data_IF_258208776843
#
_entry.id   IF_258208776843
#
_cell.length_a   1.000
_cell.length_b   1.000
_cell.length_c   1.000
_cell.angle_alpha   90.00
_cell.angle_beta   90.00
_cell.angle_gamma   90.00
#
_symmetry.space_group_name_H-M   'P 1'
#
loop_
_entity.id
_entity.type
_entity.pdbx_description
1 polymer ?
#
# COMPACT_ATOMS: atom_id res chain seq x y z
N UNK A 1 -47.87 45.23 16.09
CA UNK A 1 -47.94 43.31 16.90
C UNK A 1 -46.95 42.77 16.03
N UNK A 2 -45.58 42.59 16.26
CA UNK A 2 -44.82 42.17 15.35
C UNK A 2 -44.31 40.62 15.70
N UNK A 3 -44.43 39.47 15.36
CA UNK A 3 -44.07 38.43 15.54
C UNK A 3 -42.60 37.97 14.88
N UNK A 4 -41.58 37.95 15.51
CA UNK A 4 -40.32 37.66 15.69
C UNK A 4 -40.15 36.37 16.01
N UNK A 5 -40.00 35.66 14.71
CA UNK A 5 -39.51 34.32 14.76
C UNK A 5 -38.28 33.66 15.14
N UNK A 6 -38.32 33.15 16.62
CA UNK A 6 -36.91 32.55 16.87
C UNK A 6 -35.89 31.97 15.99
N UNK A 7 -35.05 32.44 15.48
CA UNK A 7 -33.91 31.34 14.83
C UNK A 7 -33.10 30.24 15.41
N UNK A 8 -33.72 28.78 15.29
CA UNK A 8 -33.50 27.69 16.15
C UNK A 8 -31.75 27.46 15.67
N UNK A 9 -30.91 27.06 16.47
CA UNK A 9 -29.51 26.94 16.46
C UNK A 9 -29.36 25.88 15.72
N UNK A 10 -28.57 25.95 14.38
CA UNK A 10 -28.11 24.84 13.67
C UNK A 10 -26.88 23.74 14.37
N UNK A 11 -27.80 22.88 14.85
CA UNK A 11 -27.11 21.53 15.09
C UNK A 11 -25.82 21.41 14.54
N UNK A 12 -24.32 21.66 15.50
CA UNK A 12 -23.37 21.43 14.46
C UNK A 12 -22.49 20.17 14.26
N UNK A 13 -22.00 20.09 12.63
CA UNK A 13 -21.20 19.73 11.99
C UNK A 13 -20.20 18.79 13.07
N UNK A 14 -20.54 17.72 13.63
CA UNK A 14 -19.80 17.08 14.31
C UNK A 14 -18.50 16.75 13.43
N UNK A 15 -17.53 17.23 13.43
CA UNK A 15 -16.46 16.45 12.48
C UNK A 15 -15.82 15.36 13.13
N UNK A 16 -16.45 14.49 12.08
CA UNK A 16 -16.17 12.62 12.49
C UNK A 16 -14.48 12.60 12.26
N UNK A 17 -14.30 12.68 13.56
CA UNK A 17 -12.53 12.31 13.85
C UNK A 17 -12.61 10.70 13.48
N UNK A 18 -11.70 10.92 12.02
CA UNK A 18 -11.24 10.16 11.21
C UNK A 18 -10.68 8.88 12.34
N UNK A 19 -11.13 7.63 12.55
CA UNK A 19 -9.94 6.59 13.34
C UNK A 19 -9.38 6.42 12.20
N UNK A 20 -7.62 6.94 12.82
CA UNK A 20 -6.79 7.42 11.93
C UNK A 20 -5.61 5.35 11.64
N UNK A 21 -6.42 4.54 12.68
CA UNK A 21 -5.64 3.76 13.54
C UNK A 21 -6.60 2.55 12.10
N UNK A 22 -7.09 2.62 11.73
CA UNK A 22 -8.11 0.84 10.93
C UNK A 22 -7.02 0.86 10.11
N UNK A 23 -6.89 -0.10 10.06
CA UNK A 23 -6.08 -1.39 9.03
C UNK A 23 -6.37 -2.54 8.00
N UNK A 24 -5.60 -2.42 7.29
CA UNK A 24 -6.64 -3.61 6.40
C UNK A 24 -4.93 -3.80 5.53
N UNK A 25 -5.73 -5.55 4.88
CA UNK A 25 -4.76 -6.00 4.05
C UNK A 25 -5.46 -6.05 3.08
N UNK A 26 -4.72 -6.41 1.74
CA UNK A 26 -5.44 -6.55 0.18
C UNK A 26 -4.49 -7.84 0.12
N UNK A 27 -5.04 -8.82 -0.36
CA UNK A 27 -4.62 -10.41 -0.57
C UNK A 27 -4.38 -10.10 -2.31
N UNK A 28 -3.91 -10.40 -3.11
CA UNK A 28 -4.19 -10.20 -4.25
C UNK A 28 -3.44 -11.39 -5.36
N UNK A 29 -3.65 -12.28 -6.54
CA UNK A 29 -3.61 -13.31 -6.69
C UNK A 29 -2.32 -13.93 -6.76
N UNK A 30 -1.57 -13.55 -6.84
CA UNK A 30 0.11 -14.16 -6.56
C UNK A 30 0.26 -14.63 -5.36
N UNK A 31 0.39 -16.17 -5.56
CA UNK A 31 1.06 -16.91 -4.43
C UNK A 31 1.91 -16.22 -2.91
N UNK A 32 1.58 -16.63 -2.10
CA UNK A 32 1.93 -16.30 -0.67
C UNK A 32 2.92 -17.39 -0.17
N UNK A 33 3.42 -17.67 0.55
CA UNK A 33 4.03 -18.15 1.87
C UNK A 33 3.24 -18.22 3.27
N UNK A 34 3.14 -19.05 4.25
CA UNK A 34 3.01 -18.59 5.49
C UNK A 34 4.13 -17.68 5.89
N UNK A 35 5.36 -17.44 5.69
CA UNK A 35 6.07 -16.53 6.24
C UNK A 35 5.39 -14.61 5.99
N UNK A 36 4.58 -14.88 5.22
CA UNK A 36 3.55 -13.45 5.38
C UNK A 36 2.60 -13.11 6.21
N UNK A 37 2.45 -14.20 7.16
CA UNK A 37 1.77 -13.78 8.14
C UNK A 37 2.46 -12.88 9.15
N UNK A 38 3.71 -12.74 8.69
CA UNK A 38 4.08 -11.91 10.15
C UNK A 38 4.04 -10.26 9.64
N UNK A 39 2.92 -10.28 8.81
CA UNK A 39 2.25 -8.79 8.14
C UNK A 39 0.67 -8.87 8.91
N UNK A 40 0.54 -10.09 9.40
CA UNK A 40 -0.99 -9.62 9.68
C UNK A 40 -1.05 -8.98 11.09
N UNK A 41 -1.88 -8.49 11.76
CA UNK A 41 -2.38 -7.65 12.97
C UNK A 41 -3.71 -8.15 13.23
N UNK A 42 -3.76 -8.51 14.52
CA UNK A 42 -5.15 -8.91 14.94
C UNK A 42 -6.27 -7.51 14.82
N UNK A 43 -7.56 -7.77 14.89
CA UNK A 43 -8.14 -6.50 13.98
C UNK A 43 -8.14 -5.98 12.37
N UNK A 44 -7.35 -7.16 11.57
CA UNK A 44 -6.67 -6.17 10.51
C UNK A 44 -8.04 -6.34 9.83
N UNK A 45 -8.59 -5.45 8.56
CA UNK A 45 -9.85 -5.61 8.07
C UNK A 45 -8.82 -6.55 6.37
N UNK A 46 -9.71 -7.94 5.77
CA UNK A 46 -9.14 -8.61 5.36
C UNK A 46 -10.01 -8.74 3.99
N UNK A 47 -9.05 -8.00 2.86
CA UNK A 47 -9.97 -8.17 1.50
C UNK A 47 -9.32 -8.67 0.27
N UNK A 48 -9.86 -9.53 0.11
CA UNK A 48 -9.37 -10.45 -1.41
C UNK A 48 -9.44 -10.24 -2.39
N UNK A 49 -8.72 -10.40 -3.72
CA UNK A 49 -8.89 -9.94 -4.84
C UNK A 49 -9.23 -11.57 -5.79
N UNK A 50 -9.90 -11.19 -6.88
CA UNK A 50 -10.15 -12.82 -7.71
C UNK A 50 -9.24 -13.88 -6.79
N UNK A 51 -8.26 -14.77 -7.52
CA UNK A 51 -7.86 -16.03 -6.80
C UNK A 51 -7.15 -15.50 -5.50
N UNK A 52 -6.96 -14.47 -4.96
CA UNK A 52 -6.46 -13.99 -3.49
C UNK A 52 -7.21 -14.54 -2.38
N UNK A 53 -8.53 -14.78 -2.60
CA UNK A 53 -8.75 -15.85 -1.51
C UNK A 53 -8.68 -17.05 -1.22
N UNK A 54 -7.39 -17.40 -2.11
CA UNK A 54 -6.70 -18.69 -1.72
C UNK A 54 -5.29 -18.50 -1.11
N UNK A 55 -4.74 -17.36 -1.02
CA UNK A 55 -3.51 -16.67 -0.20
C UNK A 55 -4.30 -16.89 1.31
N UNK A 56 -5.05 -16.30 1.42
CA UNK A 56 -6.18 -16.66 2.74
C UNK A 56 -6.04 -17.49 3.64
N UNK A 57 -6.49 -18.50 2.76
CA UNK A 57 -6.31 -20.11 3.42
C UNK A 57 -4.53 -20.55 3.92
N UNK A 58 -3.85 -19.92 3.04
CA UNK A 58 -2.17 -20.66 3.36
C UNK A 58 -1.94 -19.81 4.34
N UNK A 59 -2.40 -18.16 4.94
CA UNK A 59 -1.81 -17.46 5.68
C UNK A 59 -2.89 -17.59 7.09
N UNK A 60 -3.76 -18.60 6.90
CA UNK A 60 -4.73 -19.50 7.91
C UNK A 60 -5.12 -18.29 8.36
N UNK A 61 -6.04 -17.21 7.93
CA UNK A 61 -7.17 -16.29 8.23
C UNK A 61 -8.31 -16.15 6.97
N UNK A 62 -9.15 -15.83 7.26
CA UNK A 62 -10.51 -15.58 6.56
C UNK A 62 -11.03 -14.36 6.04
N UNK A 63 -10.98 -14.22 4.64
CA UNK A 63 -11.13 -12.76 4.31
C UNK A 63 -12.63 -12.07 4.78
N UNK A 64 -12.37 -10.85 5.17
CA UNK A 64 -13.54 -10.31 5.69
C UNK A 64 -14.62 -9.84 4.31
N UNK A 65 -13.99 -9.64 3.18
CA UNK A 65 -14.83 -9.29 1.81
C UNK A 65 -13.46 -9.94 1.02
N UNK A 66 -14.57 -10.48 -0.42
CA UNK A 66 -13.62 -11.00 -1.70
C UNK A 66 -14.46 -10.05 -2.74
N UNK A 67 -13.76 -9.70 -3.47
CA UNK A 67 -14.00 -8.78 -4.89
C UNK A 67 -13.55 -9.33 -5.82
N UNK A 68 -13.94 -9.17 -7.20
CA UNK A 68 -13.53 -9.88 -8.47
C UNK A 68 -14.83 -10.28 -9.23
N UNK A 69 -14.33 -10.40 -10.20
CA UNK A 69 -15.43 -10.63 -11.25
C UNK A 69 -15.23 -12.34 -11.99
N UNK A 70 -14.44 -13.13 -11.11
CA UNK A 70 -14.27 -14.83 -11.11
C UNK A 70 -14.22 -15.23 -12.45
N UNK A 71 -13.54 -14.67 -13.47
CA UNK A 71 -13.35 -15.35 -14.94
C UNK A 71 -12.11 -15.89 -14.80
N UNK A 72 -11.19 -15.54 -14.33
CA UNK A 72 -9.89 -16.57 -13.95
C UNK A 72 -9.94 -17.28 -12.90
N UNK A 73 -11.11 -17.36 -11.93
CA UNK A 73 -10.74 -18.35 -10.58
C UNK A 73 -12.37 -18.87 -10.13
N UNK A 74 -12.31 -20.29 -9.42
CA UNK A 74 -13.78 -20.27 -9.59
C UNK A 74 -14.66 -19.61 -8.28
N UNK A 75 -15.91 -19.33 -8.04
CA UNK A 75 -16.07 -18.60 -7.29
C UNK A 75 -16.02 -19.16 -5.88
N UNK A 76 -15.85 -18.61 -4.45
CA UNK A 76 -14.94 -19.52 -4.08
C UNK A 76 -16.71 -19.80 -2.90
N UNK A 77 -16.59 -21.29 -2.15
CA UNK A 77 -17.82 -20.81 -1.17
C UNK A 77 -17.40 -20.54 0.32
N UNK A 78 -17.74 -19.35 0.33
CA UNK A 78 -17.67 -18.01 1.58
C UNK A 78 -18.88 -17.87 1.87
N UNK A 79 -18.69 -17.66 3.81
CA UNK A 79 -19.69 -16.61 3.98
C UNK A 79 -19.65 -15.68 5.07
N UNK A 80 -18.24 -14.85 4.52
CA UNK A 80 -17.83 -13.90 4.28
C UNK A 80 -18.51 -12.57 3.03
N UNK A 81 -18.73 -11.04 3.40
CA UNK A 81 -19.02 -10.53 2.52
C UNK A 81 -18.46 -10.77 1.02
N UNK A 82 -19.13 -10.23 -0.20
CA UNK A 82 -18.63 -10.38 -1.47
C UNK A 82 -19.23 -9.32 -2.01
N UNK A 83 -18.09 -9.07 -3.17
CA UNK A 83 -18.51 -8.03 -4.12
C UNK A 83 -18.32 -8.46 -5.37
N UNK A 84 -19.73 -8.59 -6.61
CA UNK A 84 -18.96 -9.63 -7.48
C UNK A 84 -19.02 -8.11 -8.80
N UNK A 85 -17.53 -7.91 -9.76
CA UNK A 85 -17.92 -7.07 -10.79
C UNK A 85 -17.78 -7.24 -11.68
N UNK A 86 -18.42 -6.45 -12.06
CA UNK A 86 -18.52 -6.36 -14.12
C UNK A 86 -17.16 -6.77 -14.41
N UNK A 87 -17.32 -8.01 -15.59
CA UNK A 87 -16.01 -8.40 -16.32
C UNK A 87 -15.56 -7.23 -17.32
N UNK A 88 -16.21 -6.83 -17.27
CA UNK A 88 -15.76 -5.07 -18.83
C UNK A 88 -15.83 -3.85 -17.03
N UNK A 89 -14.75 -3.45 -16.43
CA UNK A 89 -14.60 -2.45 -16.42
C UNK A 89 -13.35 -1.52 -16.00
N UNK A 90 -12.87 -0.98 -15.62
CA UNK A 90 -12.06 0.63 -15.75
C UNK A 90 -10.74 -0.18 -14.94
N UNK A 91 -11.48 -0.39 -13.81
CA UNK A 91 -10.19 -0.49 -12.60
C UNK A 91 -9.82 -2.09 -12.57
N UNK A 92 -8.91 -2.82 -12.02
CA UNK A 92 -8.21 -3.75 -11.25
C UNK A 92 -8.86 -4.13 -10.27
N UNK A 93 -9.30 -5.65 -9.70
CA UNK A 93 -9.82 -5.70 -8.47
C UNK A 93 -9.47 -5.40 -7.59
N UNK A 94 -8.03 -5.83 -7.33
CA UNK A 94 -6.98 -5.01 -6.34
C UNK A 94 -6.96 -3.16 -6.35
N UNK A 95 -7.38 -2.41 -7.21
CA UNK A 95 -7.48 -1.32 -7.47
C UNK A 95 -9.11 -0.72 -7.11
N UNK A 96 -10.14 -1.46 -7.05
CA UNK A 96 -11.32 -1.53 -6.75
C UNK A 96 -11.17 -1.70 -5.39
N UNK A 97 -10.62 -2.75 -4.89
CA UNK A 97 -10.25 -2.95 -3.10
C UNK A 97 -9.95 -1.77 -2.57
N UNK A 98 -8.48 -1.08 -3.07
CA UNK A 98 -7.71 0.08 -2.32
C UNK A 98 -9.16 1.39 -2.32
N UNK A 99 -9.59 1.95 -3.30
CA UNK A 99 -10.56 2.51 -3.43
C UNK A 99 -11.45 2.72 -2.29
N UNK A 100 -12.20 1.03 -2.22
CA UNK A 100 -13.30 0.73 -1.17
C UNK A 100 -12.88 0.96 -0.09
N UNK A 101 -11.27 0.82 0.27
CA UNK A 101 -10.91 0.76 1.69
C UNK A 101 -10.42 2.25 2.05
N UNK A 102 -9.74 2.98 0.89
CA UNK A 102 -9.48 4.43 1.20
C UNK A 102 -10.54 5.29 1.64
N UNK A 103 -12.02 4.88 0.93
CA UNK A 103 -12.95 6.10 1.03
C UNK A 103 -13.66 5.72 2.52
N UNK A 104 -13.51 3.88 2.83
CA UNK A 104 -13.72 3.50 4.51
C UNK A 104 -13.37 4.66 5.50
N UNK A 105 -12.27 5.01 5.37
CA UNK A 105 -11.22 5.83 6.04
C UNK A 105 -10.25 4.90 6.87
N UNK A 106 -9.93 3.21 6.24
CA UNK A 106 -8.73 3.04 6.41
C UNK A 106 -7.10 3.90 5.69
N UNK A 107 -6.54 3.52 7.00
CA UNK A 107 -5.16 4.62 6.54
C UNK A 107 -3.92 3.78 6.71
N UNK A 108 -4.24 2.23 6.71
CA UNK A 108 -3.03 1.76 7.09
C UNK A 108 -2.91 0.13 6.14
N UNK A 109 -2.63 -0.05 4.67
CA UNK A 109 -3.01 -1.01 4.18
C UNK A 109 -1.97 -1.72 3.46
N UNK A 110 -1.73 -2.75 3.54
CA UNK A 110 -1.28 -4.06 3.67
C UNK A 110 -1.39 -4.57 2.12
N UNK A 111 -0.47 -4.82 1.27
CA UNK A 111 -0.74 -5.57 -0.23
C UNK A 111 0.28 -6.78 0.14
N UNK A 112 -0.48 -8.05 -0.11
CA UNK A 112 0.37 -9.39 0.09
C UNK A 112 -0.59 -10.21 -1.23
N UNK A 113 1.02 -10.61 -2.30
CA UNK A 113 0.21 -11.53 -3.55
C UNK A 113 0.42 -10.54 -4.49
N UNK A 114 0.94 -9.06 -3.96
CA UNK A 114 0.84 -7.98 -5.47
C UNK A 114 1.86 -7.64 -6.26
N UNK A 115 3.08 -8.86 -5.85
CA UNK A 115 4.07 -8.75 -6.84
C UNK A 115 4.47 -9.97 -7.47
N UNK A 116 5.19 -10.06 -8.16
CA UNK A 116 5.98 -10.78 -9.13
C UNK A 116 5.14 -11.70 -9.97
N UNK A 117 5.64 -12.87 -10.34
CA UNK A 117 4.44 -13.68 -11.21
C UNK A 117 4.62 -13.60 -12.65
N UNK A 118 4.10 -14.47 -13.57
CA UNK A 118 4.32 -14.12 -15.22
C UNK A 118 4.21 -12.89 -15.56
N UNK A 119 2.96 -12.53 -15.09
CA UNK A 119 2.53 -10.95 -15.46
C UNK A 119 2.75 -9.82 -15.03
N UNK A 120 4.22 -9.05 -15.37
CA UNK A 120 4.60 -8.53 -14.81
C UNK A 120 3.65 -6.99 -14.61
N UNK A 121 3.04 -6.59 -15.87
CA UNK A 121 2.01 -5.62 -15.72
C UNK A 121 0.80 -5.68 -14.54
N UNK A 122 0.90 -6.70 -14.31
CA UNK A 122 0.30 -6.64 -12.33
C UNK A 122 0.63 -5.93 -11.31
N UNK A 123 2.00 -6.21 -11.41
CA UNK A 123 2.92 -6.17 -10.36
C UNK A 123 3.13 -4.46 -10.62
N UNK A 124 3.26 -3.82 -12.45
CA UNK A 124 3.35 -2.32 -12.12
C UNK A 124 2.29 -1.65 -11.85
N UNK A 125 0.85 -2.50 -11.91
CA UNK A 125 -0.47 -1.84 -12.13
C UNK A 125 -0.74 -1.67 -10.41
N UNK A 126 0.01 -2.57 -9.29
CA UNK A 126 0.05 -2.57 -7.87
C UNK A 126 0.64 -1.63 -7.39
N UNK A 127 2.04 -1.28 -7.76
CA UNK A 127 2.74 -0.18 -8.14
C UNK A 127 1.75 1.08 -7.90
N UNK A 128 1.01 1.54 -8.91
CA UNK A 128 0.11 2.47 -9.10
C UNK A 128 -0.69 2.41 -8.63
N UNK A 129 -1.44 1.51 -7.51
CA UNK A 129 -2.51 1.54 -6.60
C UNK A 129 -1.93 1.92 -5.68
N UNK A 130 -0.79 1.87 -5.46
CA UNK A 130 -0.04 2.10 -3.88
C UNK A 130 0.20 3.75 -4.26
N UNK A 131 0.47 3.89 -5.06
CA UNK A 131 1.03 5.31 -5.53
C UNK A 131 -0.68 6.21 -5.50
N UNK A 132 -1.56 5.72 -5.63
CA UNK A 132 -3.04 6.17 -5.76
C UNK A 132 -3.13 6.61 -4.38
N UNK A 133 -3.06 5.33 -3.18
CA UNK A 133 -3.33 4.85 -1.80
C UNK A 133 -2.91 6.45 -0.90
N UNK A 134 -1.08 6.32 -1.79
CA UNK A 134 -0.53 7.32 -0.47
C UNK A 134 -0.47 8.62 -1.25
N UNK A 135 -1.15 9.01 -2.47
CA UNK A 135 -1.69 10.22 -3.00
C UNK A 135 -2.73 10.64 -1.70
N UNK A 136 -3.30 10.15 -1.59
CA UNK A 136 -4.73 9.95 -0.80
C UNK A 136 -4.54 10.14 0.61
N UNK A 137 -3.23 10.08 1.25
CA UNK A 137 -2.35 10.30 2.93
C UNK A 137 -2.87 8.48 3.09
N UNK A 138 -2.89 7.33 2.90
CA UNK A 138 -2.73 5.95 3.08
C UNK A 138 -1.40 5.54 3.54
N UNK A 139 -1.21 4.92 4.07
CA UNK A 139 0.17 4.58 4.69
C UNK A 139 -0.16 2.79 4.03
N UNK A 140 0.92 2.82 2.85
CA UNK A 140 0.55 1.38 1.83
C UNK A 140 2.16 0.44 2.43
N UNK A 141 1.79 -0.53 2.50
CA UNK A 141 3.12 -1.38 2.26
C UNK A 141 2.60 -2.59 1.04
N UNK A 142 3.65 -3.19 0.03
CA UNK A 142 3.45 -4.17 -0.50
C UNK A 142 4.27 -5.26 -0.25
N UNK A 143 4.61 -6.34 0.10
CA UNK A 143 5.54 -7.38 0.28
C UNK A 143 5.21 -8.60 -0.34
N UNK A 144 6.41 -9.04 -0.67
CA UNK A 144 6.63 -10.86 -0.84
C UNK A 144 7.71 -11.24 -0.13
N UNK A 145 8.23 -12.30 0.07
CA UNK A 145 9.08 -13.25 0.66
C UNK A 145 10.77 -12.33 0.80
N UNK A 146 10.78 -11.41 -0.67
CA UNK A 146 12.27 -11.01 -0.70
C UNK A 146 11.82 -9.56 -0.63
N UNK A 147 10.79 -9.15 -0.86
CA UNK A 147 10.99 -7.89 -0.94
C UNK A 147 9.95 -7.00 0.22
N UNK A 148 9.88 -5.69 0.20
CA UNK A 148 9.46 -4.58 0.95
C UNK A 148 8.86 -3.43 0.26
N UNK A 149 7.77 -2.96 -0.36
CA UNK A 149 7.86 -1.45 -0.95
C UNK A 149 7.33 -0.56 -0.29
N UNK A 150 7.36 0.53 0.01
CA UNK A 150 6.82 1.69 0.32
C UNK A 150 6.66 2.82 -0.78
N UNK A 151 6.06 3.89 -0.45
CA UNK A 151 6.02 4.66 -0.91
C UNK A 151 6.35 6.32 -0.73
N UNK A 152 7.70 6.44 -0.77
CA UNK A 152 8.30 8.02 -0.04
C UNK A 152 7.29 9.18 -0.60
N UNK A 153 6.56 10.20 0.04
CA UNK A 153 5.69 11.44 -0.64
C UNK A 153 6.27 12.05 0.02
N UNK A 154 5.98 13.71 -0.46
CA UNK A 154 6.97 15.11 -0.14
C UNK A 154 6.07 15.18 1.55
N UNK A 155 7.62 15.86 1.90
CA UNK A 155 6.79 16.30 3.44
C UNK A 155 6.43 15.65 4.86
N UNK A 156 6.64 13.76 4.09
CA UNK A 156 6.32 12.72 4.73
C UNK A 156 7.35 12.24 5.14
N UNK A 157 8.87 12.02 6.17
CA UNK A 157 9.68 11.31 6.34
C UNK A 157 9.11 10.14 6.59
N UNK A 158 10.59 8.60 5.39
CA UNK A 158 10.10 7.87 6.21
C UNK A 158 11.04 7.20 7.00
N UNK A 159 10.82 6.60 8.30
CA UNK A 159 11.99 5.66 8.65
C UNK A 159 11.86 3.99 8.33
N UNK A 160 12.67 3.42 8.13
CA UNK A 160 12.78 1.99 7.78
C UNK A 160 14.19 1.36 8.78
N UNK A 161 13.42 0.54 9.62
CA UNK A 161 14.59 -0.16 10.19
C UNK A 161 15.18 -1.36 9.59
N UNK A 162 16.13 -1.87 9.85
CA UNK A 162 17.36 -2.27 8.96
C UNK A 162 16.68 -3.99 8.94
N UNK A 163 16.30 -4.72 10.19
CA UNK A 163 16.16 -5.82 9.94
C UNK A 163 16.98 -6.78 9.40
N UNK A 164 16.73 -7.46 8.61
CA UNK A 164 17.34 -8.46 7.37
C UNK A 164 17.59 -8.07 6.17
N UNK A 165 17.10 -6.65 6.08
CA UNK A 165 17.26 -6.19 4.85
C UNK A 165 19.09 -6.19 4.03
N UNK A 166 19.33 -6.18 3.09
CA UNK A 166 20.47 -6.35 2.41
C UNK A 166 20.78 -4.74 1.34
N UNK A 167 19.52 -4.23 0.65
CA UNK A 167 19.46 -3.73 0.07
C UNK A 167 18.52 -2.15 0.35
N UNK A 168 18.61 -1.11 -0.15
CA UNK A 168 17.16 -0.12 0.06
C UNK A 168 17.73 0.64 -1.38
N UNK A 169 16.34 0.42 -2.06
CA UNK A 169 16.53 1.13 -3.48
C UNK A 169 15.63 2.30 -3.23
N UNK A 170 16.07 3.35 -4.00
CA UNK A 170 14.59 4.29 -4.40
C UNK A 170 14.73 4.84 -5.85
N UNK A 171 13.39 4.66 -6.34
CA UNK A 171 13.05 4.97 -7.46
C UNK A 171 12.12 6.19 -8.01
N UNK A 172 12.29 7.49 -8.46
CA UNK A 172 10.87 7.98 -9.04
C UNK A 172 9.57 7.86 -9.53
N UNK A 173 8.82 8.08 -9.08
CA UNK A 173 7.40 7.48 -10.17
C UNK A 173 6.75 7.69 -10.97
N UNK A 174 6.52 9.51 -10.64
CA UNK A 174 5.79 10.56 -11.16
C UNK A 174 6.30 11.50 -11.61
N UNK A 175 7.32 11.10 -11.82
CA UNK A 175 8.34 12.46 -12.76
C UNK A 175 9.48 12.55 -11.83
N UNK A 176 10.67 13.73 -11.73
CA UNK A 176 11.90 13.77 -10.81
C UNK A 176 11.13 13.65 -9.76
N UNK A 177 11.81 13.04 -8.85
CA UNK A 177 12.22 13.20 -7.20
C UNK A 177 13.02 13.97 -6.86
N UNK A 178 12.62 15.36 -6.18
CA UNK A 178 13.48 16.47 -5.86
C UNK A 178 13.92 16.57 -3.95
N UNK A 179 14.33 17.01 -3.61
CA UNK A 179 15.04 17.28 -2.31
C UNK A 179 14.98 15.84 -1.51
N UNK A 180 15.76 15.44 -2.24
CA UNK A 180 15.62 14.03 -1.67
C UNK A 180 17.40 13.80 -0.70
N UNK A 181 16.63 13.23 0.77
CA UNK A 181 17.76 13.09 1.33
C UNK A 181 17.59 11.82 2.36
N UNK A 182 19.01 11.15 1.91
CA UNK A 182 18.62 9.70 2.82
C UNK A 182 20.04 9.75 3.75
N UNK A 183 19.45 8.87 4.85
CA UNK A 183 20.58 8.87 5.90
C UNK A 183 20.53 7.12 6.66
N UNK A 184 21.75 7.24 7.16
CA UNK A 184 21.66 5.77 7.74
C UNK A 184 22.67 4.42 6.58
N UNK A 185 22.90 4.93 6.13
CA UNK A 185 23.04 4.38 4.75
C UNK A 185 24.04 4.43 4.17
N UNK A 186 24.97 3.56 3.19
CA UNK A 186 26.38 3.73 2.86
C UNK A 186 26.74 4.71 1.77
N UNK A 187 25.36 4.84 0.93
CA UNK A 187 25.48 6.47 0.29
C UNK A 187 24.86 7.00 0.58
N UNK A 188 25.17 7.84 1.35
CA UNK A 188 24.02 9.07 1.60
C UNK A 188 23.75 10.34 0.76
N UNK A 189 22.30 10.26 0.72
CA UNK A 189 21.70 11.51 0.03
C UNK A 189 21.61 13.00 0.87
N UNK A 190 22.15 13.78 -0.35
CA UNK A 190 21.32 15.05 1.09
C UNK A 190 21.17 16.54 -0.58
N UNK A 191 19.55 16.65 -0.34
CA UNK A 191 18.81 17.76 -1.52
C UNK A 191 19.16 17.23 -2.70
N UNK A 192 19.14 15.94 -3.34
CA UNK A 192 19.62 15.41 -4.35
C UNK A 192 17.61 15.44 -4.91
N UNK A 193 18.14 15.42 -6.62
CA UNK A 193 17.11 15.29 -7.39
C UNK A 193 17.42 13.84 -8.00
N UNK A 194 16.64 13.03 -7.93
CA UNK A 194 16.68 11.73 -8.96
C UNK A 194 15.84 12.10 -9.89
N UNK A 195 15.94 11.10 -10.95
CA UNK A 195 15.46 11.28 -12.31
C UNK A 195 14.90 9.89 -13.04
N UNK A 196 13.88 9.81 -13.69
CA UNK A 196 13.34 8.33 -13.49
C UNK A 196 14.52 7.65 -15.16
N UNK A 197 15.21 8.41 -15.59
CA UNK A 197 16.12 8.28 -16.64
C UNK A 197 17.97 7.54 -16.04
N UNK A 198 17.74 8.09 -15.02
CA UNK A 198 19.07 7.62 -14.24
C UNK A 198 19.16 6.64 -12.94
N UNK A 199 19.59 5.67 -12.89
CA UNK A 199 19.25 4.85 -11.05
C UNK A 199 20.43 5.34 -10.27
N UNK A 200 20.20 6.39 -9.87
CA UNK A 200 20.88 6.86 -8.90
C UNK A 200 20.79 5.98 -7.37
N UNK A 201 19.38 5.79 -6.94
CA UNK A 201 19.22 5.57 -5.84
C UNK A 201 19.20 4.13 -5.70
N UNK A 202 19.70 3.12 -6.61
CA UNK A 202 19.74 1.84 -6.42
C UNK A 202 20.65 0.76 -5.65
N UNK A 203 20.30 -0.09 -4.44
CA UNK A 203 20.99 -0.98 -4.39
C UNK A 203 22.39 -0.28 -2.56
N UNK A 204 21.75 0.88 -2.16
CA UNK A 204 22.07 1.11 -0.95
C UNK A 204 22.19 -0.16 0.15
N UNK A 205 22.62 0.52 1.18
CA UNK A 205 23.03 -0.64 1.83
C UNK A 205 22.80 0.38 3.50
N UNK A 206 22.79 -0.68 4.56
CA UNK A 206 22.36 0.09 5.80
C UNK A 206 23.40 0.42 6.90
N UNK A 207 23.92 1.26 6.87
CA UNK A 207 24.85 1.53 7.71
C UNK A 207 24.87 1.85 9.46
N UNK A 208 23.61 2.13 9.43
CA UNK A 208 22.46 2.19 10.95
C UNK A 208 21.80 1.50 11.40
N UNK A 209 21.09 1.30 12.24
CA UNK A 209 20.06 0.23 12.53
C UNK A 209 18.81 0.85 12.04
N UNK A 210 18.75 2.20 11.77
CA UNK A 210 17.50 2.36 10.67
C UNK A 210 18.14 3.43 9.44
N UNK A 211 17.34 3.61 8.65
CA UNK A 211 17.69 4.22 7.73
C UNK A 211 16.04 5.75 7.54
N UNK A 212 16.85 7.17 7.40
CA UNK A 212 15.48 8.04 7.18
C UNK A 212 15.68 8.77 5.73
N UNK A 213 14.67 8.20 5.06
CA UNK A 213 14.01 9.25 4.10
C UNK A 213 13.68 10.11 3.88
N UNK A 214 13.85 11.49 2.95
CA UNK A 214 12.47 12.63 2.62
C UNK A 214 12.64 13.01 1.70
N UNK A 215 12.11 13.44 0.58
CA UNK A 215 11.64 14.40 -0.43
C UNK A 215 11.05 15.56 -0.28
N UNK A 216 11.23 16.76 -0.66
CA UNK A 216 10.05 17.70 -0.64
C UNK A 216 9.18 17.79 -1.77
N UNK A 217 9.33 17.35 -3.18
CA UNK A 217 8.70 17.29 -4.30
C UNK A 217 8.29 15.73 -5.21
N UNK A 218 7.66 15.12 -6.00
CA UNK A 218 7.39 14.02 -6.95
C UNK A 218 6.87 13.22 -5.44
N UNK A 219 6.85 11.57 -6.13
CA UNK A 219 6.83 10.16 -5.23
C UNK A 219 8.02 9.33 -5.69
N UNK A 220 8.26 8.84 -4.41
CA UNK A 220 9.68 7.72 -4.91
C UNK A 220 8.99 6.56 -4.23
N UNK A 221 9.34 5.09 -5.03
CA UNK A 221 9.02 3.86 -4.77
C UNK A 221 10.41 3.36 -4.20
N UNK A 222 10.23 3.05 -2.78
CA UNK A 222 11.37 2.75 -1.85
C UNK A 222 11.49 1.26 -1.63
N UNK A 223 12.72 0.45 -2.35
CA UNK A 223 12.50 -1.48 -2.54
C UNK A 223 13.55 -1.43 -1.23
N UNK A 224 12.64 -2.16 -0.27
CA UNK A 224 13.67 -3.11 0.35
C UNK A 224 14.13 -4.44 0.05
N UNK A 225 15.02 -5.23 -0.06
CA UNK A 225 15.73 -6.26 -0.81
C UNK A 225 16.21 -7.38 0.34
N UNK A 226 16.02 -8.47 0.49
CA UNK A 226 17.01 -9.50 1.29
C UNK A 226 17.71 -10.27 0.22
N UNK A 227 18.90 -10.77 1.16
CA UNK A 227 19.94 -10.97 0.34
C UNK A 227 19.44 -12.74 0.37
N UNK A 228 19.63 -12.86 -0.99
CA UNK A 228 19.53 -14.32 -1.96
C UNK A 228 19.69 -15.46 -0.64
N UNK A 229 18.86 -16.00 -0.40
CA UNK A 229 19.52 -17.47 0.44
C UNK A 229 19.80 -18.90 0.26
#
# INVERSE_FOLDING_TARGET
>A
PDHVRGSQPVKGVGTLMQDLTKRAVILSAMPVTPALSAYLQPGDTVVACDAGYRNAAVLGIQPDLIVGDFDSAPKPETTGDMIILPHVKDDTDTHYAAKWLCERGYRHIVMLGALGGKRMEHTFSNVSTALYLASNNVDVTLADEHSELHILCPGKPLTLQKKDWMYLSVFPLDGPLGGVSIHGVFYPLKDATLTPDYPLGISNEFTAPEAELCCQSGHGLVILTRADG
#
